data_IF_951677063279
#
_entry.id   IF_951677063279
#
_cell.length_a   1.000
_cell.length_b   1.000
_cell.length_c   1.000
_cell.angle_alpha   90.00
_cell.angle_beta   90.00
_cell.angle_gamma   90.00
#
_symmetry.space_group_name_H-M   'P 1'
#
loop_
_entity.id
_entity.type
_entity.pdbx_description
1 polymer ?
#
# COMPACT_ATOMS: atom_id res chain seq x y z
N UNK A 1 -5.03 21.29 22.60
CA UNK A 1 -3.45 21.22 22.11
C UNK A 1 -3.71 20.23 20.74
N UNK A 2 -2.90 20.40 19.80
CA UNK A 2 -2.94 19.39 18.44
C UNK A 2 -4.22 19.23 17.73
N UNK A 3 -4.55 20.30 17.14
CA UNK A 3 -5.46 19.95 15.63
C UNK A 3 -4.70 18.85 15.19
N UNK A 4 -4.99 17.87 14.74
CA UNK A 4 -4.26 16.81 13.57
C UNK A 4 -4.08 17.75 12.28
N UNK A 5 -3.01 17.86 12.09
CA UNK A 5 -1.95 18.20 10.78
C UNK A 5 -2.65 17.58 9.77
N UNK A 6 -3.82 17.87 9.22
CA UNK A 6 -4.46 17.25 8.00
C UNK A 6 -2.87 17.20 6.92
N UNK A 7 -1.82 16.11 7.05
CA UNK A 7 -0.47 15.97 6.52
C UNK A 7 -0.95 14.89 5.61
N UNK A 8 -1.63 15.70 3.99
CA UNK A 8 -2.04 14.57 3.32
C UNK A 8 -1.42 13.43 3.37
N UNK A 9 -1.07 12.03 3.33
CA UNK A 9 -0.27 11.09 3.29
C UNK A 9 -0.67 10.64 1.93
N UNK A 10 1.01 9.97 1.24
CA UNK A 10 0.75 9.09 -0.38
C UNK A 10 0.42 7.87 0.50
N UNK A 11 -0.53 6.81 0.54
CA UNK A 11 -0.70 5.81 0.61
C UNK A 11 0.02 5.08 -0.56
N UNK A 12 0.93 3.85 -0.53
CA UNK A 12 0.86 2.55 -1.01
C UNK A 12 0.05 1.09 -0.74
N UNK A 13 -0.76 1.18 -1.88
CA UNK A 13 -1.48 0.50 -1.43
C UNK A 13 -1.39 -1.22 -2.03
N UNK A 14 -1.76 -2.17 -1.84
CA UNK A 14 -1.68 -3.45 -3.09
C UNK A 14 -2.62 -4.18 -2.68
N UNK A 15 -3.82 -4.35 -3.96
CA UNK A 15 -5.08 -4.87 -3.69
C UNK A 15 -4.65 -6.38 -3.99
N UNK A 16 -5.54 -7.23 -3.51
CA UNK A 16 -5.44 -8.54 -3.45
C UNK A 16 -6.95 -9.06 -3.56
N UNK A 17 -6.98 -10.33 -4.53
CA UNK A 17 -8.56 -10.82 -4.67
C UNK A 17 -8.55 -12.42 -3.78
N UNK A 18 -7.23 -12.71 -3.67
CA UNK A 18 -7.08 -14.08 -2.79
C UNK A 18 -6.17 -14.65 -2.01
N UNK A 19 -6.68 -15.06 -1.30
CA UNK A 19 -5.16 -15.81 -0.31
C UNK A 19 -3.95 -15.98 -0.82
N UNK A 20 -4.02 -16.43 -1.85
CA UNK A 20 -2.41 -16.65 -2.54
C UNK A 20 -2.24 -15.68 -2.98
N UNK A 21 -2.72 -14.59 -2.99
CA UNK A 21 -2.08 -13.40 -3.67
C UNK A 21 -1.51 -12.56 -1.99
N UNK A 22 -1.88 -12.88 -1.56
CA UNK A 22 -2.01 -12.20 0.18
C UNK A 22 -0.77 -12.65 0.70
N UNK A 23 -0.25 -13.96 0.42
CA UNK A 23 0.87 -15.57 0.71
C UNK A 23 2.04 -14.71 0.26
N UNK A 24 1.90 -13.91 -1.55
CA UNK A 24 3.20 -13.28 -1.83
C UNK A 24 3.31 -12.53 -1.47
N UNK A 25 2.10 -11.62 -1.07
CA UNK A 25 2.45 -9.73 -0.51
C UNK A 25 3.12 -10.48 0.90
N UNK A 26 2.90 -11.25 1.90
CA UNK A 26 3.42 -11.75 3.07
C UNK A 26 5.04 -11.74 2.65
N UNK A 27 5.31 -12.52 1.98
CA UNK A 27 6.28 -13.10 1.55
C UNK A 27 7.45 -12.04 1.33
N UNK A 28 7.26 -10.96 0.60
CA UNK A 28 7.82 -9.50 0.51
C UNK A 28 7.38 -8.51 1.70
N UNK A 29 6.62 -8.64 2.21
CA UNK A 29 6.62 -7.69 3.22
C UNK A 29 5.48 -8.39 4.11
N UNK A 30 6.36 -8.91 5.28
CA UNK A 30 6.32 -9.77 6.18
C UNK A 30 5.40 -9.34 7.62
N UNK A 31 5.30 -8.11 7.41
CA UNK A 31 4.50 -7.49 8.41
C UNK A 31 2.73 -6.77 7.79
N UNK A 32 2.80 -7.02 6.09
CA UNK A 32 1.38 -6.97 5.76
C UNK A 32 0.23 -7.38 6.43
N UNK A 33 -0.26 -6.43 6.73
CA UNK A 33 -2.15 -6.55 7.26
C UNK A 33 -3.27 -5.83 6.25
N UNK A 34 -4.16 -7.26 6.34
CA UNK A 34 -4.94 -7.16 5.36
C UNK A 34 -5.75 -6.16 5.41
N UNK A 35 -6.43 -5.17 5.09
CA UNK A 35 -7.29 -3.84 4.89
C UNK A 35 -8.72 -4.18 3.92
N UNK A 36 -10.12 -3.41 4.26
CA UNK A 36 -10.75 -3.63 3.10
C UNK A 36 -11.59 -2.77 2.91
N UNK A 37 -11.70 -2.28 1.88
CA UNK A 37 -12.30 -0.66 1.46
C UNK A 37 -13.72 -1.30 0.67
N UNK A 38 -14.52 -0.28 0.21
CA UNK A 38 -15.55 -0.75 -0.75
C UNK A 38 -15.12 -0.84 -2.14
N UNK A 39 -14.29 -0.60 -2.49
CA UNK A 39 -13.29 -1.07 -3.40
C UNK A 39 -12.79 -2.57 -3.60
N UNK A 40 -12.47 -3.59 -2.33
CA UNK A 40 -12.57 -4.87 -2.09
C UNK A 40 -11.06 -4.70 -1.24
N UNK A 41 -10.79 -5.69 -0.74
CA UNK A 41 -9.00 -6.31 0.19
C UNK A 41 -8.13 -5.57 -0.32
N UNK A 42 -7.50 -5.09 0.11
CA UNK A 42 -5.89 -4.41 -0.04
C UNK A 42 -5.09 -4.23 1.04
N UNK A 43 -3.41 -4.17 1.21
CA UNK A 43 -2.62 -4.30 2.22
C UNK A 43 -2.37 -2.50 1.97
N UNK A 44 -1.99 -2.22 3.47
CA UNK A 44 -1.07 -0.84 3.05
C UNK A 44 0.70 -1.39 3.14
N UNK A 45 1.43 -1.13 2.09
CA UNK A 45 2.64 -1.27 2.08
C UNK A 45 3.66 0.07 2.03
N UNK A 46 3.16 0.84 2.81
CA UNK A 46 3.87 2.02 3.35
C UNK A 46 3.41 3.80 3.41
N UNK A 47 3.26 4.61 3.96
CA UNK A 47 3.20 5.69 4.35
C UNK A 47 3.94 6.83 4.20
N UNK A 48 3.41 7.61 3.23
CA UNK A 48 4.58 8.69 3.04
C UNK A 48 3.82 10.05 2.68
N UNK A 49 5.25 10.75 2.89
CA UNK A 49 4.97 12.52 3.11
C UNK A 49 4.72 13.24 1.29
N UNK A 50 5.32 12.32 0.35
CA UNK A 50 5.63 12.65 -0.76
C UNK A 50 4.87 12.02 -2.29
N UNK A 51 4.30 12.41 -3.18
CA UNK A 51 3.94 11.31 -3.92
C UNK A 51 5.54 10.86 -4.82
N UNK A 52 6.39 11.08 -4.97
CA UNK A 52 7.81 10.63 -5.41
C UNK A 52 8.23 9.45 -4.67
N UNK A 53 8.06 9.79 -3.72
CA UNK A 53 8.72 8.43 -2.62
C UNK A 53 7.53 7.05 -2.86
N UNK A 54 6.41 7.69 -2.41
CA UNK A 54 5.23 6.78 -2.88
C UNK A 54 5.18 5.99 -3.94
N UNK A 55 5.62 6.32 -5.05
CA UNK A 55 5.53 6.11 -6.63
C UNK A 55 6.85 5.18 -6.47
N UNK A 56 7.53 5.61 -6.25
CA UNK A 56 8.93 5.31 -6.42
C UNK A 56 8.69 3.50 -5.14
N UNK A 57 8.27 3.63 -4.53
CA UNK A 57 7.59 2.43 -3.76
C UNK A 57 7.11 1.58 -4.66
N UNK A 58 5.98 2.19 -5.00
CA UNK A 58 4.78 1.41 -5.83
C UNK A 58 5.90 0.62 -6.71
N UNK A 59 6.62 1.48 -7.97
CA UNK A 59 7.26 0.82 -9.01
C UNK A 59 8.15 -0.07 -8.05
N UNK A 60 8.96 -0.36 -7.05
CA UNK A 60 9.76 -1.60 -6.73
C UNK A 60 8.76 -2.46 -6.34
N UNK A 61 7.96 -2.48 -5.64
CA UNK A 61 7.00 -3.42 -5.19
C UNK A 61 6.37 -4.18 -6.87
N UNK A 62 6.08 -3.53 -7.93
CA UNK A 62 5.31 -4.14 -8.65
C UNK A 62 6.76 -4.74 -9.87
N UNK A 63 7.98 -4.08 -9.55
CA UNK A 63 9.27 -5.18 -10.06
C UNK A 63 9.44 -5.93 -9.42
N UNK A 64 8.99 -6.39 -7.92
CA UNK A 64 9.15 -7.53 -7.07
C UNK A 64 7.84 -8.79 -7.45
N UNK A 65 7.22 -8.22 -8.40
CA UNK A 65 6.15 -9.07 -8.49
C UNK A 65 4.56 -8.97 -8.13
N UNK A 66 4.70 -7.79 -7.31
CA UNK A 66 3.28 -7.25 -6.44
C UNK A 66 2.62 -6.10 -7.43
N UNK A 67 2.44 -6.88 -8.75
CA UNK A 67 1.78 -6.28 -9.84
C UNK A 67 0.70 -5.00 -9.34
N UNK A 68 -0.20 -4.76 -8.48
CA UNK A 68 -0.95 -3.97 -8.40
C UNK A 68 -0.90 -3.11 -7.27
N UNK A 69 0.37 -2.83 -7.22
CA UNK A 69 1.09 -1.55 -5.79
C UNK A 69 0.66 -0.57 -6.64
N UNK A 70 -0.10 0.43 -6.12
CA UNK A 70 -0.57 1.82 -6.18
C UNK A 70 -0.93 2.87 -5.61
N UNK A 71 -0.40 3.90 -5.64
CA UNK A 71 -0.48 5.08 -4.60
C UNK A 71 -1.77 5.48 -4.95
N UNK A 72 -2.37 5.54 -3.34
CA UNK A 72 -3.64 6.46 -2.76
C UNK A 72 -3.50 7.42 -2.49
N UNK A 73 -4.12 8.59 -2.15
CA UNK A 73 -4.01 9.83 -1.34
C UNK A 73 -5.34 9.92 -0.48
N UNK A 74 -4.91 10.13 0.95
CA UNK A 74 -5.55 10.11 2.10
C UNK A 74 -5.68 11.26 2.51
#
# INVERSE_FOLDING_TARGET
>A
MQTPQNTRRYLVVIPFRSTTEFSRIQDVIPNAVPRQSRLGNYVNAGSYTTPEAAERQASLLRSRGLGDARVVFD
#
